data_IF_229702226804
#
_entry.id   IF_229702226804
#
_cell.length_a   1.000
_cell.length_b   1.000
_cell.length_c   1.000
_cell.angle_alpha   90.00
_cell.angle_beta   90.00
_cell.angle_gamma   90.00
#
_symmetry.space_group_name_H-M   'P 1'
#
loop_
_entity.id
_entity.type
_entity.pdbx_description
1 polymer ?
#
# COMPACT_ATOMS: atom_id res chain seq x y z
N UNK A 1 -1.02 -5.51 30.52
CA UNK A 1 -0.28 -5.28 31.79
C UNK A 1 0.27 -6.24 32.79
N UNK A 2 1.72 -6.38 32.73
CA UNK A 2 2.43 -7.01 33.47
C UNK A 2 2.51 -7.00 35.00
N UNK A 3 2.41 -8.47 35.69
CA UNK A 3 2.29 -8.75 37.09
C UNK A 3 3.56 -9.88 37.25
N UNK A 4 4.34 -9.04 38.35
CA UNK A 4 5.61 -9.69 38.15
C UNK A 4 5.97 -9.83 39.87
N UNK A 5 7.04 -10.57 40.42
CA UNK A 5 7.31 -11.88 41.88
C UNK A 5 8.77 -11.74 41.45
N UNK A 6 9.39 -11.30 42.18
CA UNK A 6 11.16 -11.70 42.10
C UNK A 6 11.11 -12.26 44.05
N UNK A 7 11.71 -13.48 44.06
CA UNK A 7 11.64 -14.01 45.69
C UNK A 7 13.46 -14.15 45.66
N UNK A 8 13.99 -14.26 46.52
CA UNK A 8 15.41 -15.13 46.58
C UNK A 8 15.11 -16.64 46.85
N UNK A 9 16.13 -17.47 45.93
CA UNK A 9 16.16 -19.10 46.23
C UNK A 9 18.07 -18.91 46.80
N UNK A 10 17.56 -19.39 47.96
CA UNK A 10 19.12 -19.55 48.92
C UNK A 10 19.37 -21.15 48.67
N UNK A 11 20.08 -21.63 48.10
CA UNK A 11 20.63 -22.95 48.15
C UNK A 11 21.87 -23.12 49.00
N UNK A 12 21.88 -24.17 50.21
CA UNK A 12 22.79 -24.78 51.00
C UNK A 12 24.11 -25.73 49.77
N UNK A 13 24.86 -24.77 49.15
CA UNK A 13 25.27 -25.29 48.12
C UNK A 13 26.20 -26.84 48.66
N UNK A 14 27.13 -26.58 50.03
CA UNK A 14 27.82 -27.75 50.63
C UNK A 14 27.12 -29.03 50.74
N UNK A 15 25.86 -29.06 50.99
CA UNK A 15 25.06 -30.22 51.08
C UNK A 15 24.70 -30.70 49.99
N UNK A 16 24.56 -29.84 49.00
CA UNK A 16 23.58 -30.17 47.76
C UNK A 16 24.86 -30.43 46.78
N UNK A 17 26.09 -30.35 46.93
CA UNK A 17 26.92 -30.26 45.47
C UNK A 17 27.14 -31.94 45.29
N UNK A 18 26.92 -32.40 45.97
CA UNK A 18 27.51 -33.75 45.88
C UNK A 18 26.18 -34.86 45.91
N UNK A 19 25.03 -34.47 45.60
CA UNK A 19 23.77 -34.95 44.99
C UNK A 19 24.21 -35.48 43.78
N UNK A 20 23.33 -36.58 43.74
CA UNK A 20 22.91 -37.28 42.25
C UNK A 20 22.39 -36.30 40.99
N UNK A 21 23.47 -36.22 40.00
CA UNK A 21 22.89 -35.85 38.86
C UNK A 21 20.90 -35.86 38.56
N UNK A 22 20.76 -34.76 38.40
CA UNK A 22 19.00 -34.68 38.26
C UNK A 22 18.69 -34.39 39.47
N UNK A 23 19.10 -34.39 40.61
CA UNK A 23 18.22 -34.42 41.71
C UNK A 23 17.74 -32.82 41.46
N UNK A 24 16.46 -32.55 41.99
CA UNK A 24 16.23 -31.00 42.26
C UNK A 24 15.91 -30.18 43.61
N UNK A 25 16.32 -29.47 43.82
CA UNK A 25 15.70 -28.87 44.74
C UNK A 25 14.53 -27.58 44.27
N UNK A 26 13.81 -27.88 45.33
CA UNK A 26 12.49 -26.87 45.41
C UNK A 26 12.36 -25.24 45.75
N UNK A 27 11.38 -24.51 45.30
CA UNK A 27 11.58 -23.25 46.26
C UNK A 27 10.13 -23.61 46.90
N UNK A 28 9.19 -22.98 47.60
CA UNK A 28 8.12 -22.58 47.96
C UNK A 28 7.19 -22.14 46.58
N UNK A 29 5.58 -22.60 47.15
CA UNK A 29 5.14 -21.82 45.59
C UNK A 29 4.62 -19.78 45.74
N UNK A 30 4.65 -19.64 44.35
CA UNK A 30 4.93 -18.30 44.16
C UNK A 30 4.13 -17.44 43.65
N UNK A 31 3.24 -16.67 44.09
CA UNK A 31 1.86 -16.03 43.27
C UNK A 31 2.40 -14.83 42.39
N UNK A 32 1.55 -14.96 41.22
CA UNK A 32 2.22 -14.00 40.12
C UNK A 32 0.87 -13.91 38.92
N UNK A 33 0.64 -13.21 38.67
CA UNK A 33 -0.73 -13.08 37.67
C UNK A 33 -1.68 -13.68 37.71
N UNK A 34 -2.37 -14.18 38.90
CA UNK A 34 -3.33 -14.69 38.84
C UNK A 34 -3.07 -16.32 39.35
N UNK A 35 -1.24 -16.70 39.06
CA UNK A 35 -0.92 -18.28 39.09
C UNK A 35 0.11 -18.47 40.56
N UNK A 36 0.26 -19.69 40.72
CA UNK A 36 1.07 -20.37 41.46
C UNK A 36 2.67 -20.95 40.58
N UNK A 37 3.36 -20.40 41.11
CA UNK A 37 4.74 -20.92 40.39
C UNK A 37 5.99 -21.58 40.96
N UNK A 38 6.86 -22.26 40.63
CA UNK A 38 7.87 -23.08 41.41
C UNK A 38 8.86 -23.02 40.89
N UNK A 39 10.17 -22.65 41.42
CA UNK A 39 11.31 -22.50 40.89
C UNK A 39 12.22 -24.25 41.30
N UNK A 40 13.10 -24.73 40.06
CA UNK A 40 13.56 -25.91 40.48
C UNK A 40 14.98 -25.53 40.29
N UNK A 41 15.54 -25.87 40.85
CA UNK A 41 17.09 -25.62 40.83
C UNK A 41 17.94 -27.26 41.26
N UNK A 42 18.62 -27.58 40.53
CA UNK A 42 19.11 -28.86 39.92
C UNK A 42 21.21 -28.51 40.45
N UNK A 43 21.11 -28.82 41.47
CA UNK A 43 22.88 -28.22 42.26
C UNK A 43 23.83 -28.85 40.96
N UNK A 44 23.71 -29.97 40.33
CA UNK A 44 24.70 -30.50 39.40
C UNK A 44 23.66 -31.40 37.99
N UNK A 45 23.34 -30.34 37.43
CA UNK A 45 22.37 -30.28 36.16
C UNK A 45 21.56 -31.05 36.31
N UNK A 46 20.31 -31.10 35.09
CA UNK A 46 19.15 -31.47 35.08
C UNK A 46 19.34 -32.77 34.38
N UNK A 47 20.25 -33.04 33.69
CA UNK A 47 20.70 -34.02 33.04
C UNK A 47 21.60 -34.55 32.58
N UNK A 48 21.93 -35.72 32.60
CA UNK A 48 23.37 -36.75 33.04
C UNK A 48 24.14 -36.42 31.83
N UNK A 49 24.12 -36.07 30.28
CA UNK A 49 24.67 -35.46 29.60
C UNK A 49 25.57 -33.92 29.85
N UNK A 50 25.22 -33.21 31.07
CA UNK A 50 26.06 -32.29 30.88
C UNK A 50 26.76 -32.75 32.03
N UNK A 51 27.33 -33.67 32.15
CA UNK A 51 28.46 -34.13 33.18
C UNK A 51 28.32 -33.56 34.54
N UNK A 52 27.01 -32.83 34.89
CA UNK A 52 26.95 -32.24 36.09
C UNK A 52 27.93 -30.94 36.61
N UNK A 53 28.46 -30.53 35.31
CA UNK A 53 29.89 -29.50 35.81
C UNK A 53 29.06 -28.06 35.69
N UNK A 54 27.64 -27.92 35.63
CA UNK A 54 26.74 -26.93 35.61
C UNK A 54 25.49 -26.77 36.85
N UNK A 55 24.86 -25.76 37.11
CA UNK A 55 23.79 -25.56 38.23
C UNK A 55 22.62 -25.36 37.23
N UNK A 56 21.74 -25.95 37.42
CA UNK A 56 20.64 -25.97 36.22
C UNK A 56 19.45 -24.97 36.75
N UNK A 57 18.62 -24.21 36.59
CA UNK A 57 17.85 -23.36 36.89
C UNK A 57 16.54 -23.42 35.71
N UNK A 58 15.14 -23.43 36.86
CA UNK A 58 13.82 -23.84 35.76
C UNK A 58 12.57 -23.01 36.93
N UNK A 59 11.74 -22.75 35.43
CA UNK A 59 10.42 -22.17 36.37
C UNK A 59 9.26 -23.06 35.76
N UNK A 60 8.57 -23.55 36.66
CA UNK A 60 7.12 -24.60 36.46
C UNK A 60 5.69 -24.04 37.21
N UNK A 61 4.69 -23.72 35.91
CA UNK A 61 3.46 -23.41 36.86
C UNK A 61 2.77 -24.51 37.50
N UNK A 62 2.47 -24.46 38.58
CA UNK A 62 2.08 -25.43 39.67
C UNK A 62 0.20 -25.60 39.48
N UNK A 63 -0.25 -23.94 39.09
CA UNK A 63 -2.23 -23.94 38.80
C UNK A 63 -2.35 -24.62 37.47
N UNK A 64 -3.05 -25.53 38.30
CA UNK A 64 -4.07 -26.86 37.12
C UNK A 64 -4.88 -25.98 35.87
N UNK A 65 -5.46 -24.89 36.83
CA UNK A 65 -6.54 -24.24 36.17
C UNK A 65 -6.58 -23.32 34.78
N UNK A 66 -5.56 -22.85 34.60
CA UNK A 66 -5.00 -22.09 33.33
C UNK A 66 -4.23 -22.58 32.37
N UNK A 67 -4.66 -23.50 31.13
CA UNK A 67 -3.75 -23.89 29.84
C UNK A 67 -2.69 -22.74 29.49
N UNK A 68 -1.88 -22.78 28.77
CA UNK A 68 -1.26 -22.05 28.60
C UNK A 68 -0.57 -20.48 28.90
N UNK A 69 0.00 -20.56 30.08
CA UNK A 69 0.34 -18.94 30.63
C UNK A 69 1.81 -18.82 30.28
N UNK A 70 1.29 -17.56 29.22
CA UNK A 70 2.53 -16.42 28.58
C UNK A 70 3.65 -16.03 29.87
N UNK A 71 5.05 -16.11 30.11
CA UNK A 71 5.83 -15.54 31.43
C UNK A 71 6.89 -15.64 30.59
N UNK A 72 7.77 -14.56 30.90
CA UNK A 72 9.01 -14.40 31.40
C UNK A 72 9.61 -14.81 32.70
N UNK A 73 10.67 -15.67 32.38
CA UNK A 73 11.33 -16.40 33.59
C UNK A 73 12.63 -15.78 33.37
N UNK A 74 12.96 -14.57 34.82
CA UNK A 74 14.66 -14.08 34.88
C UNK A 74 14.92 -14.84 36.03
N UNK A 75 16.29 -15.12 36.02
CA UNK A 75 17.38 -15.61 36.78
C UNK A 75 18.70 -14.79 36.92
N UNK A 76 18.99 -14.85 38.55
CA UNK A 76 20.65 -14.40 38.28
C UNK A 76 21.19 -14.84 39.77
N UNK A 77 22.56 -15.02 39.55
CA UNK A 77 23.01 -15.07 40.79
C UNK A 77 23.51 -13.90 41.07
N UNK A 78 23.67 -14.14 43.11
CA UNK A 78 23.90 -12.75 43.19
C UNK A 78 25.13 -13.34 43.87
N UNK A 79 26.11 -12.10 43.89
CA UNK A 79 27.72 -12.05 44.21
C UNK A 79 27.38 -11.78 45.90
N UNK A 80 28.55 -11.95 46.51
CA UNK A 80 28.74 -12.21 47.71
C UNK A 80 28.95 -11.05 48.59
N UNK A 81 28.52 -9.32 47.64
CA UNK A 81 28.27 -8.49 48.13
C UNK A 81 27.23 -8.08 48.19
N UNK A 82 25.95 -9.15 47.80
CA UNK A 82 24.76 -9.07 47.49
C UNK A 82 24.17 -8.30 45.96
N UNK A 83 25.22 -7.62 45.88
CA UNK A 83 24.96 -7.07 44.53
C UNK A 83 24.27 -8.30 43.20
N UNK A 84 23.76 -8.30 42.18
CA UNK A 84 23.15 -9.01 41.07
C UNK A 84 24.77 -9.62 40.08
N UNK A 85 24.83 -10.25 39.86
CA UNK A 85 25.87 -10.59 38.75
C UNK A 85 25.38 -9.93 36.85
N UNK A 86 25.65 -8.64 37.28
CA UNK A 86 25.36 -8.22 35.74
C UNK A 86 25.83 -8.28 34.59
N UNK A 87 26.30 -9.29 33.92
CA UNK A 87 27.00 -9.72 32.76
C UNK A 87 27.30 -11.49 32.56
N UNK A 88 27.05 -12.04 33.57
CA UNK A 88 28.33 -13.69 33.07
C UNK A 88 26.72 -14.68 33.11
N UNK A 89 25.94 -14.30 34.01
CA UNK A 89 25.27 -15.66 34.71
C UNK A 89 23.93 -15.39 34.80
N UNK A 90 23.09 -14.30 33.97
CA UNK A 90 21.42 -13.89 33.82
C UNK A 90 21.22 -14.63 32.60
N UNK A 91 19.92 -15.12 32.96
CA UNK A 91 18.74 -15.71 32.10
C UNK A 91 17.98 -14.99 32.00
N UNK A 92 16.94 -14.49 30.97
CA UNK A 92 15.45 -14.18 31.19
C UNK A 92 15.16 -14.54 29.77
N UNK A 93 13.69 -15.24 30.35
CA UNK A 93 13.38 -15.94 29.05
C UNK A 93 11.73 -15.86 28.76
N UNK A 94 11.64 -15.60 27.43
CA UNK A 94 9.64 -15.88 27.29
C UNK A 94 9.33 -17.08 27.34
N UNK A 95 8.60 -17.64 27.34
CA UNK A 95 7.51 -18.86 27.48
C UNK A 95 6.56 -18.71 27.37
N UNK A 96 5.55 -19.96 26.92
CA UNK A 96 4.59 -20.51 26.97
C UNK A 96 4.36 -21.43 28.27
N UNK A 97 4.06 -21.49 29.13
CA UNK A 97 3.86 -22.48 30.45
C UNK A 97 2.33 -23.42 30.21
N UNK A 98 2.45 -24.77 29.99
CA UNK A 98 1.32 -25.49 30.06
C UNK A 98 0.56 -26.06 31.31
N UNK A 99 -0.84 -26.05 31.66
CA UNK A 99 -0.80 -26.98 32.85
C UNK A 99 -0.41 -28.41 32.78
N UNK A 100 0.40 -28.12 34.25
CA UNK A 100 0.82 -29.26 34.60
C UNK A 100 1.85 -30.27 33.28
N UNK A 101 2.69 -30.04 33.67
CA UNK A 101 4.02 -30.84 32.92
C UNK A 101 5.41 -30.45 32.56
N UNK A 102 5.59 -29.15 32.04
CA UNK A 102 7.12 -28.75 31.77
C UNK A 102 7.36 -27.42 32.12
N UNK A 103 8.80 -27.75 32.70
CA UNK A 103 9.43 -26.39 33.77
C UNK A 103 10.30 -25.86 32.39
N UNK A 104 10.51 -25.07 32.52
CA UNK A 104 11.16 -24.18 31.38
C UNK A 104 12.69 -23.48 31.84
N UNK A 105 13.09 -23.16 31.57
CA UNK A 105 14.96 -22.63 31.96
C UNK A 105 15.88 -22.87 31.26
N UNK A 106 17.19 -23.28 32.27
CA UNK A 106 18.42 -23.28 31.47
C UNK A 106 19.23 -24.19 31.95
N UNK A 107 19.40 -25.41 31.21
CA UNK A 107 20.59 -26.49 31.74
C UNK A 107 22.20 -26.32 32.13
N UNK A 108 22.39 -25.20 31.50
CA UNK A 108 23.72 -24.54 31.69
C UNK A 108 23.43 -22.90 32.45
N UNK A 109 23.00 -23.03 33.70
CA UNK A 109 22.69 -21.62 33.75
C UNK A 109 24.02 -20.73 34.57
N UNK A 110 24.77 -21.66 35.33
CA UNK A 110 26.20 -21.11 35.97
C UNK A 110 27.15 -22.51 36.49
N UNK A 111 28.32 -21.89 35.83
CA UNK A 111 29.50 -22.84 36.41
C UNK A 111 29.78 -23.42 37.37
N UNK A 112 30.18 -24.52 37.53
CA UNK A 112 30.41 -24.74 39.45
C UNK A 112 31.41 -24.32 39.91
N UNK A 113 32.53 -23.93 38.61
CA UNK A 113 33.91 -23.62 39.45
C UNK A 113 33.64 -22.16 40.11
N UNK A 114 32.91 -21.49 38.97
CA UNK A 114 32.02 -20.11 39.40
C UNK A 114 30.85 -20.12 41.02
N UNK A 115 30.91 -20.76 41.00
CA UNK A 115 29.29 -20.90 42.44
C UNK A 115 30.17 -21.08 43.38
N UNK A 116 31.71 -22.17 43.33
CA UNK A 116 32.60 -22.08 44.38
C UNK A 116 33.16 -21.02 44.56
N UNK A 117 33.72 -20.51 43.40
CA UNK A 117 34.76 -19.19 43.66
C UNK A 117 33.90 -17.65 43.89
N UNK A 118 33.02 -17.39 43.41
CA UNK A 118 32.73 -16.47 43.19
C UNK A 118 31.25 -16.07 44.27
N UNK A 119 29.92 -16.87 44.32
CA UNK A 119 28.92 -16.71 44.20
C UNK A 119 28.60 -17.83 46.01
N UNK A 120 29.45 -18.54 46.56
CA UNK A 120 29.06 -19.08 47.89
C UNK A 120 30.16 -18.50 48.49
N UNK A 121 28.74 -18.16 49.93
CA UNK A 121 29.26 -17.52 51.18
C UNK A 121 30.04 -18.20 51.72
N UNK A 122 30.44 -17.72 53.24
CA UNK A 122 31.27 -18.06 53.86
C UNK A 122 30.74 -19.31 54.75
N UNK A 123 29.35 -19.29 54.96
CA UNK A 123 28.24 -20.51 55.23
C UNK A 123 28.23 -21.77 54.44
N UNK A 124 28.67 -21.22 53.33
CA UNK A 124 28.30 -22.81 52.18
C UNK A 124 26.80 -22.18 51.49
N UNK A 125 26.39 -21.16 51.58
CA UNK A 125 25.40 -20.93 50.79
C UNK A 125 25.15 -19.90 49.71
N UNK A 126 24.27 -20.34 48.24
CA UNK A 126 24.07 -19.60 47.10
C UNK A 126 22.94 -18.96 46.98
N UNK A 127 23.23 -18.30 46.50
CA UNK A 127 21.74 -17.03 46.39
C UNK A 127 21.47 -16.90 45.16
N UNK A 128 20.59 -16.84 44.69
CA UNK A 128 19.82 -17.11 42.87
C UNK A 128 18.63 -16.28 42.96
N UNK A 129 18.74 -14.81 42.39
CA UNK A 129 17.40 -13.98 42.43
C UNK A 129 15.99 -14.71 41.32
N UNK A 130 15.21 -14.95 41.38
CA UNK A 130 14.15 -15.09 40.24
C UNK A 130 13.33 -14.52 40.06
N UNK A 131 12.98 -14.13 39.47
CA UNK A 131 11.51 -13.77 38.75
C UNK A 131 10.77 -14.29 37.74
N UNK A 132 9.56 -14.27 37.98
CA UNK A 132 8.32 -14.72 37.04
C UNK A 132 7.43 -13.22 36.84
N UNK A 133 7.27 -12.83 35.95
CA UNK A 133 6.66 -11.71 35.18
C UNK A 133 5.57 -12.34 34.02
N UNK A 134 4.16 -12.42 34.68
CA UNK A 134 2.76 -12.95 34.01
C UNK A 134 2.55 -12.05 32.90
N UNK A 135 2.65 -12.27 31.71
CA UNK A 135 1.94 -11.56 30.50
C UNK A 135 0.46 -11.82 30.48
N UNK A 136 -0.05 -10.78 30.79
CA UNK A 136 -1.44 -10.91 31.30
C UNK A 136 -2.24 -10.35 30.07
N UNK A 137 -2.67 -11.12 28.67
CA UNK A 137 -4.04 -11.05 27.84
C UNK A 137 -5.06 -10.20 28.41
N UNK A 138 -5.40 -9.11 29.04
CA UNK A 138 -6.22 -8.12 29.27
C UNK A 138 -6.49 -6.89 28.03
N UNK A 139 -6.62 -7.32 26.70
CA UNK A 139 -7.15 -6.34 26.12
C UNK A 139 -7.96 -5.66 26.41
N UNK A 140 -8.18 -4.08 26.43
CA UNK A 140 -8.97 -3.35 26.43
C UNK A 140 -10.28 -3.29 25.78
N UNK A 141 -11.39 -3.25 26.32
CA UNK A 141 -12.32 -3.26 24.95
C UNK A 141 -11.87 -2.39 23.90
N UNK A 142 -12.25 -2.35 22.73
CA UNK A 142 -12.10 -1.88 21.95
C UNK A 142 -12.78 -0.47 21.88
N UNK A 143 -12.23 0.63 21.68
CA UNK A 143 -12.47 2.23 21.32
C UNK A 143 -13.95 1.98 21.02
N UNK A 144 -15.26 2.95 21.30
CA UNK A 144 -16.54 3.28 20.92
C UNK A 144 -17.01 4.50 20.24
N UNK A 145 -15.85 5.41 20.45
CA UNK A 145 -15.89 6.76 20.20
C UNK A 145 -16.15 7.26 18.59
N UNK A 146 -15.55 6.24 17.58
CA UNK A 146 -16.29 6.10 16.47
C UNK A 146 -17.60 5.95 16.56
N UNK A 147 -18.44 4.99 16.70
CA UNK A 147 -19.95 4.95 17.04
C UNK A 147 -20.71 5.93 17.89
N UNK A 148 -20.18 6.64 19.00
CA UNK A 148 -20.72 7.95 19.25
C UNK A 148 -21.00 8.86 18.15
N UNK A 149 -19.63 9.56 17.72
CA UNK A 149 -19.33 10.44 16.89
C UNK A 149 -20.47 9.93 15.48
N UNK A 150 -20.62 8.80 15.04
CA UNK A 150 -21.73 7.59 14.39
C UNK A 150 -22.81 8.27 14.40
N UNK A 151 -23.32 8.05 15.61
CA UNK A 151 -24.93 8.28 15.93
C UNK A 151 -25.25 10.09 16.10
N UNK A 152 -24.13 11.12 16.04
CA UNK A 152 -24.28 12.43 16.34
C UNK A 152 -24.89 12.59 14.76
N UNK A 153 -23.83 11.90 13.91
CA UNK A 153 -24.00 12.10 12.42
C UNK A 153 -25.58 11.28 12.05
N UNK A 154 -26.04 10.51 12.34
CA UNK A 154 -27.31 9.58 12.36
C UNK A 154 -28.69 10.36 12.58
N UNK A 155 -28.54 11.24 13.74
CA UNK A 155 -29.81 11.59 14.39
C UNK A 155 -29.90 12.93 13.22
N UNK A 156 -29.03 13.39 12.53
CA UNK A 156 -29.32 14.48 11.47
C UNK A 156 -29.48 15.94 11.98
N UNK A 157 -31.04 16.45 11.79
CA UNK A 157 -30.82 17.53 12.60
C UNK A 157 -32.52 17.72 13.45
N UNK A 158 -32.66 16.35 13.54
CA UNK A 158 -33.90 15.66 14.90
C UNK A 158 -33.67 16.08 16.34
N UNK A 159 -32.60 16.53 16.65
CA UNK A 159 -32.09 17.09 18.07
C UNK A 159 -31.37 18.93 17.91
N UNK A 160 -32.06 19.04 16.63
CA UNK A 160 -31.06 20.52 16.53
C UNK A 160 -29.57 20.76 17.06
N UNK A 161 -28.66 19.97 16.67
CA UNK A 161 -27.25 19.54 16.78
C UNK A 161 -26.37 20.54 16.03
N UNK A 162 -27.27 19.66 14.76
CA UNK A 162 -26.38 20.19 13.72
C UNK A 162 -26.06 21.90 12.83
N UNK A 163 -24.92 22.07 12.88
CA UNK A 163 -24.84 23.34 12.74
C UNK A 163 -24.05 23.76 11.35
N UNK A 164 -24.32 23.13 10.51
CA UNK A 164 -24.08 23.36 8.78
C UNK A 164 -25.36 22.18 7.97
N UNK A 165 -25.18 22.44 6.92
CA UNK A 165 -25.90 21.28 5.94
C UNK A 165 -24.91 21.60 4.87
N UNK A 166 -24.86 20.10 4.06
CA UNK A 166 -24.27 20.08 2.58
C UNK A 166 -25.04 19.96 1.65
N UNK A 167 -25.16 20.75 0.84
CA UNK A 167 -26.07 19.53 -0.93
C UNK A 167 -25.08 19.24 -1.52
N UNK A 168 -25.51 17.86 -2.00
CA UNK A 168 -24.73 17.40 -2.89
C UNK A 168 -25.55 16.46 -3.81
N UNK A 169 -25.81 16.47 -5.08
CA UNK A 169 -26.59 16.21 -6.04
C UNK A 169 -28.07 15.86 -5.70
N UNK A 170 -28.30 17.24 -4.95
CA UNK A 170 -29.60 17.50 -4.77
C UNK A 170 -30.50 16.72 -3.57
N UNK A 171 -29.33 16.02 -2.71
CA UNK A 171 -29.45 15.56 -1.31
C UNK A 171 -28.83 16.85 -0.41
N UNK A 172 -29.10 16.45 0.68
CA UNK A 172 -29.35 17.41 1.72
C UNK A 172 -28.43 16.46 2.63
N UNK A 173 -27.17 16.56 3.71
CA UNK A 173 -26.40 16.30 4.60
C UNK A 173 -25.93 16.97 5.69
N UNK A 174 -27.03 17.14 6.88
CA UNK A 174 -26.50 18.14 8.27
C UNK A 174 -25.55 17.32 8.64
N UNK A 175 -24.45 18.45 9.34
CA UNK A 175 -23.63 18.20 9.68
C UNK A 175 -23.03 18.93 11.26
N UNK A 176 -21.66 19.02 11.29
CA UNK A 176 -20.72 19.64 12.38
C UNK A 176 -19.75 20.22 12.11
N UNK A 177 -19.47 21.61 11.92
CA UNK A 177 -18.56 21.94 11.76
C UNK A 177 -17.22 21.93 12.46
N UNK A 178 -17.50 21.90 13.80
CA UNK A 178 -16.39 21.62 14.58
C UNK A 178 -15.49 20.16 14.51
N UNK A 179 -16.41 19.06 13.88
CA UNK A 179 -15.97 17.89 13.74
C UNK A 179 -15.48 17.89 11.97
N UNK A 180 -16.26 18.27 11.42
CA UNK A 180 -15.43 18.59 9.91
C UNK A 180 -13.95 19.40 10.11
N UNK A 181 -14.08 20.62 10.94
CA UNK A 181 -12.69 21.12 11.05
C UNK A 181 -11.60 20.74 11.45
N UNK A 182 -11.29 19.80 12.97
CA UNK A 182 -11.21 18.80 13.20
C UNK A 182 -10.02 17.66 12.62
N UNK A 183 -10.88 17.40 11.81
CA UNK A 183 -11.03 15.77 10.94
C UNK A 183 -10.59 16.39 9.14
N UNK A 184 -10.68 17.32 8.64
CA UNK A 184 -9.87 17.93 7.22
C UNK A 184 -9.31 19.28 7.36
N UNK A 185 -8.69 19.82 6.85
CA UNK A 185 -8.01 21.26 7.04
C UNK A 185 -8.26 22.02 6.05
N UNK A 186 -8.93 21.52 5.10
CA UNK A 186 -9.85 22.25 3.98
C UNK A 186 -10.97 22.50 4.41
N UNK A 187 -11.87 21.38 5.15
CA UNK A 187 -12.99 22.04 6.28
C UNK A 187 -12.88 23.10 6.97
N UNK A 188 -11.59 22.94 7.86
CA UNK A 188 -11.06 24.17 8.95
C UNK A 188 -11.34 25.25 7.98
N UNK A 189 -10.56 25.59 6.74
CA UNK A 189 -10.71 26.65 6.47
C UNK A 189 -11.79 26.96 5.12
N UNK A 190 -12.65 26.11 4.99
CA UNK A 190 -13.58 26.46 4.41
C UNK A 190 -14.88 27.04 5.57
N UNK A 191 -15.36 26.50 6.67
CA UNK A 191 -16.22 26.60 7.70
C UNK A 191 -15.76 27.27 8.85
N UNK A 192 -14.42 27.67 8.76
CA UNK A 192 -13.92 28.76 10.04
C UNK A 192 -13.03 29.86 9.27
N UNK A 193 -12.75 29.82 8.44
CA UNK A 193 -11.53 31.19 7.54
C UNK A 193 -12.79 32.30 7.66
N UNK A 194 -11.90 33.35 6.71
CA UNK A 194 -12.86 34.43 6.57
C UNK A 194 -13.27 33.96 5.10
N UNK A 195 -14.29 32.57 4.38
CA UNK A 195 -14.60 32.81 3.34
C UNK A 195 -15.98 33.05 3.56
N UNK A 196 -16.94 33.04 2.75
CA UNK A 196 -18.26 33.62 2.48
C UNK A 196 -19.47 32.27 3.00
N UNK A 197 -18.73 31.02 2.51
CA UNK A 197 -19.11 29.63 3.45
C UNK A 197 -19.27 29.68 4.89
N UNK A 198 -18.05 30.47 5.48
CA UNK A 198 -18.12 30.34 7.19
C UNK A 198 -19.74 31.33 8.25
N UNK A 199 -20.07 31.83 7.19
CA UNK A 199 -21.35 32.30 7.47
C UNK A 199 -22.69 31.55 7.31
N UNK A 200 -22.81 30.48 6.63
CA UNK A 200 -23.65 29.82 5.57
C UNK A 200 -24.31 29.00 6.27
N UNK A 201 -25.42 28.82 6.50
CA UNK A 201 -25.72 27.12 7.32
C UNK A 201 -25.94 26.35 5.84
N UNK A 202 -25.94 26.29 4.78
CA UNK A 202 -26.16 25.29 4.11
C UNK A 202 -25.02 26.04 2.44
N UNK A 203 -24.26 24.89 2.12
CA UNK A 203 -22.96 25.03 1.13
C UNK A 203 -23.12 23.72 0.44
N UNK A 204 -23.46 24.14 -0.98
CA UNK A 204 -23.96 23.34 -2.08
C UNK A 204 -22.01 23.04 -2.87
N UNK A 205 -21.84 21.44 -2.36
CA UNK A 205 -20.34 20.60 -2.99
C UNK A 205 -20.44 20.35 -4.64
N UNK A 206 -20.34 20.66 -5.35
CA UNK A 206 -20.02 20.29 -6.68
C UNK A 206 -18.59 19.10 -6.66
N UNK A 207 -18.74 18.30 -8.46
CA UNK A 207 -18.69 17.11 -9.10
C UNK A 207 -18.22 16.49 -7.99
N UNK A 208 -19.02 15.86 -6.97
CA UNK A 208 -19.10 14.79 -6.27
C UNK A 208 -20.67 13.84 -6.16
N UNK A 209 -20.40 12.59 -6.46
CA UNK A 209 -21.47 11.38 -6.39
C UNK A 209 -21.81 11.79 -4.82
N UNK A 210 -23.21 12.15 -4.51
CA UNK A 210 -24.46 12.21 -3.31
C UNK A 210 -23.57 10.57 -2.05
N UNK A 211 -23.37 9.45 -3.03
CA UNK A 211 -22.81 8.12 -2.44
C UNK A 211 -21.59 8.42 -1.88
N UNK A 212 -20.34 8.80 -2.50
CA UNK A 212 -19.08 9.43 -2.39
C UNK A 212 -19.01 10.01 -1.25
N UNK A 213 -19.71 11.11 -0.89
CA UNK A 213 -19.57 12.28 -0.29
C UNK A 213 -20.10 11.62 0.97
N UNK A 214 -21.46 10.68 1.28
CA UNK A 214 -21.78 9.92 2.38
C UNK A 214 -21.12 9.11 3.16
N UNK A 215 -20.38 8.29 1.93
CA UNK A 215 -18.98 7.80 2.55
C UNK A 215 -18.10 8.14 2.88
N UNK A 216 -17.61 9.10 2.18
CA UNK A 216 -16.67 10.41 3.35
C UNK A 216 -17.06 11.32 4.54
N UNK A 217 -18.15 11.70 4.67
CA UNK A 217 -18.73 12.43 5.76
C UNK A 217 -18.93 10.97 6.72
N UNK A 218 -19.32 10.05 6.33
CA UNK A 218 -19.43 8.85 7.38
C UNK A 218 -17.98 8.53 8.04
N UNK A 219 -16.89 8.57 7.19
CA UNK A 219 -15.19 8.24 7.66
C UNK A 219 -14.99 9.55 8.79
N UNK A 220 -15.96 10.73 8.16
CA UNK A 220 -14.89 11.79 9.06
C UNK A 220 -15.25 11.63 10.55
N UNK A 221 -16.20 11.31 10.76
CA UNK A 221 -16.80 11.13 11.46
C UNK A 221 -16.56 9.79 12.52
N UNK A 222 -16.21 8.94 11.86
CA UNK A 222 -16.04 7.32 12.91
C UNK A 222 -14.59 6.27 12.47
N UNK A 223 -14.18 6.94 11.17
CA UNK A 223 -12.36 6.83 10.71
C UNK A 223 -12.76 5.57 10.35
N UNK A 224 -13.73 4.72 9.62
CA UNK A 224 -14.08 3.94 9.11
C UNK A 224 -14.59 3.51 7.68
N UNK A 225 -14.25 2.74 7.02
CA UNK A 225 -14.77 2.59 5.65
C UNK A 225 -15.93 1.79 5.60
N UNK A 226 -16.82 1.74 4.86
CA UNK A 226 -17.85 0.43 4.99
C UNK A 226 -17.42 -0.29 4.74
N UNK A 227 -17.81 -1.91 5.03
CA UNK A 227 -17.75 -2.94 4.34
C UNK A 227 -18.13 -3.28 3.06
N UNK A 228 -17.37 -4.15 2.10
CA UNK A 228 -17.58 -4.60 0.89
C UNK A 228 -18.72 -4.86 0.40
N UNK A 229 -19.53 -6.07 1.45
CA UNK A 229 -20.60 -6.36 1.16
C UNK A 229 -21.63 -4.99 0.76
N UNK A 230 -21.64 -4.08 1.98
CA UNK A 230 -22.05 -2.37 1.42
C UNK A 230 -21.99 -1.94 0.45
N UNK A 231 -21.13 -1.96 -0.49
CA UNK A 231 -20.74 -1.35 -1.19
C UNK A 231 -21.27 -2.12 -2.81
N UNK A 232 -21.08 -3.69 -2.39
CA UNK A 232 -21.37 -4.40 -4.06
C UNK A 232 -20.27 -4.54 -4.63
N UNK A 233 -19.87 -6.06 -4.66
CA UNK A 233 -17.94 -6.14 -5.66
C UNK A 233 -18.16 -5.73 -6.81
N UNK A 234 -19.39 -5.36 -7.76
CA UNK A 234 -19.00 -5.19 -8.80
C UNK A 234 -19.02 -3.52 -8.98
N UNK A 235 -19.01 -2.40 -7.86
CA UNK A 235 -18.86 -1.20 -7.84
C UNK A 235 -17.71 -0.49 -7.31
N UNK A 236 -17.00 -1.76 -6.08
CA UNK A 236 -16.09 -1.47 -4.96
C UNK A 236 -15.27 -0.40 -6.06
N UNK A 237 -14.40 -0.65 -6.84
CA UNK A 237 -13.28 -0.21 -7.20
C UNK A 237 -13.40 0.98 -8.21
N UNK A 238 -15.29 1.50 -8.62
CA UNK A 238 -15.42 2.62 -8.99
C UNK A 238 -15.74 3.68 -7.45
N UNK A 239 -16.57 3.04 -6.67
CA UNK A 239 -16.26 3.58 -5.30
C UNK A 239 -15.30 4.05 -4.63
N UNK A 240 -13.88 3.04 -4.38
CA UNK A 240 -13.12 3.54 -3.87
C UNK A 240 -11.74 4.44 -4.89
N UNK A 241 -11.84 4.50 -6.33
CA UNK A 241 -11.48 5.65 -7.22
C UNK A 241 -11.98 7.21 -7.38
N UNK A 242 -13.25 6.99 -6.99
CA UNK A 242 -14.06 8.77 -6.30
C UNK A 242 -13.67 9.03 -5.00
N UNK A 243 -14.23 7.77 -3.93
CA UNK A 243 -13.86 8.31 -2.85
C UNK A 243 -12.25 8.68 -2.41
N UNK A 244 -10.98 8.44 -3.42
CA UNK A 244 -10.04 8.51 -3.50
C UNK A 244 -9.62 10.10 -4.15
N UNK A 245 -10.41 10.29 -4.77
CA UNK A 245 -10.47 11.66 -5.35
C UNK A 245 -11.07 12.49 -4.30
N UNK A 246 -12.25 12.37 -3.70
CA UNK A 246 -12.30 13.17 -2.84
C UNK A 246 -11.60 13.41 -1.62
N UNK A 247 -11.07 12.04 -1.12
CA UNK A 247 -10.24 11.95 -0.29
C UNK A 247 -8.92 13.00 -0.64
N UNK A 248 -8.38 13.49 -1.65
CA UNK A 248 -7.06 14.19 -1.90
C UNK A 248 -8.02 15.65 -2.05
N UNK A 249 -9.18 15.50 -2.40
CA UNK A 249 -9.83 17.20 -2.48
C UNK A 249 -9.83 18.11 -1.16
N UNK A 250 -10.37 16.89 -0.16
CA UNK A 250 -10.63 17.27 1.50
C UNK A 250 -9.42 17.14 2.55
N UNK A 251 -8.34 16.77 1.86
CA UNK A 251 -6.92 16.39 2.13
C UNK A 251 -7.34 15.64 3.37
N UNK A 252 -7.98 14.16 2.96
CA UNK A 252 -8.22 13.30 4.06
C UNK A 252 -7.00 12.19 4.06
N UNK A 253 -5.82 12.20 4.26
CA UNK A 253 -4.85 11.57 4.02
C UNK A 253 -4.98 10.26 4.40
N UNK A 254 -5.68 9.84 5.56
CA UNK A 254 -5.59 8.19 6.27
C UNK A 254 -6.83 7.65 5.03
N UNK A 255 -7.38 8.89 4.76
CA UNK A 255 -8.48 7.67 3.91
C UNK A 255 -8.07 7.82 2.41
N UNK A 256 -7.24 8.74 2.06
CA UNK A 256 -6.27 8.47 1.02
C UNK A 256 -5.80 7.23 0.82
N UNK A 257 -4.82 6.71 1.92
CA UNK A 257 -4.00 5.40 1.98
C UNK A 257 -5.05 4.30 2.13
N UNK A 258 -6.38 4.40 3.01
CA UNK A 258 -7.23 3.26 2.78
C UNK A 258 -8.05 3.17 1.29
N UNK A 259 -7.93 3.79 0.67
CA UNK A 259 -8.58 3.39 -0.84
C UNK A 259 -7.35 3.13 -1.45
N UNK A 260 -6.20 3.69 -1.60
CA UNK A 260 -5.01 3.01 -2.30
C UNK A 260 -4.60 1.79 -2.12
N UNK A 261 -4.84 1.16 -0.52
CA UNK A 261 -5.03 -0.18 -0.39
C UNK A 261 -5.99 -1.10 -0.74
N UNK A 262 -7.03 -0.19 -0.80
CA UNK A 262 -8.05 -1.44 -1.23
C UNK A 262 -8.03 -1.02 -2.84
N UNK A 263 -7.34 -0.50 -3.37
CA UNK A 263 -7.68 -0.72 -4.90
C UNK A 263 -6.34 -1.82 -5.21
N UNK A 264 -5.32 -1.50 -4.59
CA UNK A 264 -3.59 -2.31 -5.01
C UNK A 264 -4.38 -3.68 -4.70
N UNK A 265 -5.49 -3.81 -3.79
CA UNK A 265 -5.56 -5.76 -3.54
C UNK A 265 -7.10 -5.74 -4.33
N UNK A 266 -7.76 -5.29 -5.60
CA UNK A 266 -8.84 -5.23 -6.10
C UNK A 266 -8.50 -4.69 -7.67
N UNK A 267 -6.81 -4.85 -8.27
CA UNK A 267 -7.12 -4.93 -9.37
C UNK A 267 -7.44 -5.60 -10.12
N UNK A 268 -7.99 -5.56 -11.57
CA UNK A 268 -8.19 -6.11 -12.51
C UNK A 268 -7.60 -5.69 -14.04
N UNK A 269 -7.84 -6.64 -15.02
CA UNK A 269 -7.46 -6.10 -16.67
C UNK A 269 -8.24 -4.98 -16.84
N UNK A 270 -9.76 -5.09 -16.77
CA UNK A 270 -10.78 -3.89 -16.14
C UNK A 270 -11.05 -2.86 -16.35
N UNK A 271 -9.65 -2.72 -14.65
CA UNK A 271 -9.72 -1.49 -14.39
C UNK A 271 -8.40 -0.64 -13.97
N UNK A 272 -7.48 -1.79 -13.98
CA UNK A 272 -6.33 -1.36 -13.86
C UNK A 272 -5.89 0.04 -14.18
N UNK A 273 -5.98 0.72 -15.90
CA UNK A 273 -5.86 1.70 -16.48
C UNK A 273 -7.09 2.99 -16.10
N UNK A 274 -7.53 2.62 -15.54
CA UNK A 274 -8.25 3.74 -14.61
C UNK A 274 -8.25 4.02 -13.08
N UNK A 275 -7.18 2.71 -13.12
CA UNK A 275 -7.00 3.02 -11.39
C UNK A 275 -5.63 3.82 -11.60
N UNK A 276 -4.90 3.48 -12.01
CA UNK A 276 -3.58 3.95 -12.56
C UNK A 276 -3.56 5.16 -12.64
N UNK A 277 -4.42 5.89 -14.06
CA UNK A 277 -4.71 7.20 -13.90
C UNK A 277 -5.24 7.99 -12.70
N UNK A 278 -6.01 7.33 -11.79
CA UNK A 278 -6.05 8.53 -10.24
C UNK A 278 -4.54 8.25 -9.69
N UNK A 279 -3.93 7.22 -9.84
CA UNK A 279 -2.93 6.95 -8.70
C UNK A 279 -1.93 8.18 -9.41
N UNK A 280 -1.58 8.24 -10.53
CA UNK A 280 -0.91 9.55 -11.29
C UNK A 280 -1.60 10.83 -10.71
N UNK A 281 -2.86 11.03 -10.98
CA UNK A 281 -3.54 12.32 -10.82
C UNK A 281 -3.71 12.87 -8.99
N UNK A 282 -3.79 11.72 -8.24
CA UNK A 282 -3.41 12.08 -6.85
C UNK A 282 -2.56 11.98 -6.35
N UNK A 283 -1.03 11.54 -7.02
CA UNK A 283 0.31 11.29 -6.48
C UNK A 283 0.09 10.23 -5.66
N UNK A 284 -0.30 9.08 -5.73
CA UNK A 284 -0.57 7.93 -5.31
C UNK A 284 1.03 6.69 -6.23
N UNK A 285 1.92 7.19 -5.12
CA UNK A 285 3.19 6.16 -5.67
C UNK A 285 2.71 4.67 -5.31
N UNK A 286 2.42 4.41 -4.38
CA UNK A 286 2.22 2.69 -4.05
C UNK A 286 1.42 2.24 -5.29
N UNK A 287 0.28 2.58 -4.94
CA UNK A 287 -0.72 2.21 -6.25
C UNK A 287 -0.31 2.32 -7.56
N UNK A 288 0.21 3.43 -8.23
CA UNK A 288 0.82 3.76 -9.55
C UNK A 288 2.19 2.49 -9.35
N UNK A 289 2.74 2.28 -8.88
CA UNK A 289 3.67 0.91 -8.72
C UNK A 289 3.32 -0.62 -9.34
N UNK A 290 2.11 -0.54 -8.05
CA UNK A 290 1.16 -1.47 -7.91
C UNK A 290 0.68 -1.72 -9.40
N UNK A 291 0.10 -0.96 -10.02
CA UNK A 291 -0.52 -0.98 -11.42
C UNK A 291 0.77 -1.23 -12.30
N UNK A 292 1.38 -0.77 -12.42
CA UNK A 292 2.48 -1.20 -13.24
C UNK A 292 3.12 -2.12 -13.32
N UNK A 293 3.42 -3.47 -12.26
CA UNK A 293 3.61 -4.30 -11.91
C UNK A 293 2.14 -5.43 -12.46
N UNK A 294 1.23 -4.70 -12.31
CA UNK A 294 0.59 -5.64 -12.80
C UNK A 294 0.13 -6.11 -14.61
N UNK A 295 0.17 -5.03 -15.14
CA UNK A 295 0.96 -4.27 -16.50
C UNK A 295 2.38 -4.79 -16.95
N UNK A 296 2.61 -5.49 -16.32
CA UNK A 296 4.04 -5.61 -16.86
C UNK A 296 4.28 -7.31 -17.08
N UNK A 297 2.73 -8.08 -16.77
CA UNK A 297 2.22 -9.31 -17.73
C UNK A 297 1.68 -9.08 -18.71
N UNK A 298 2.54 -10.04 -20.01
CA UNK A 298 1.78 -9.92 -21.17
C UNK A 298 0.95 -9.94 -21.42
N UNK A 299 -0.38 -11.21 -20.55
CA UNK A 299 -1.73 -11.31 -20.55
C UNK A 299 -2.97 -10.00 -20.21
N UNK A 300 -2.25 -9.80 -18.61
CA UNK A 300 -3.08 -8.94 -17.87
C UNK A 300 -2.49 -7.66 -19.46
N UNK A 301 -1.53 -6.86 -20.08
CA UNK A 301 -1.36 -5.58 -20.34
C UNK A 301 -2.51 -6.11 -22.17
N UNK A 302 -2.51 -6.85 -22.54
CA UNK A 302 -3.20 -7.65 -24.22
C UNK A 302 -4.36 -7.30 -23.77
N UNK A 303 -5.09 -7.53 -22.63
CA UNK A 303 -6.44 -7.53 -21.88
C UNK A 303 -6.87 -6.34 -21.51
N UNK A 304 -5.79 -5.37 -21.16
CA UNK A 304 -6.06 -4.31 -20.53
C UNK A 304 -6.38 -3.31 -22.21
N UNK A 305 -5.06 -3.07 -22.62
CA UNK A 305 -4.96 -2.67 -23.74
C UNK A 305 -6.25 -2.20 -24.52
N UNK A 306 -6.93 -3.70 -24.13
CA UNK A 306 -8.73 -3.22 -25.31
C UNK A 306 -9.97 -2.72 -24.52
N UNK A 307 -9.56 -2.17 -23.59
CA UNK A 307 -10.05 -1.26 -22.17
C UNK A 307 -10.37 -0.39 -22.66
N UNK A 308 -11.65 0.04 -22.88
CA UNK A 308 -12.05 1.68 -22.85
C UNK A 308 -11.75 2.68 -21.65
N UNK A 309 -10.98 2.16 -20.44
CA UNK A 309 -10.11 2.88 -19.63
C UNK A 309 -8.88 3.09 -19.73
N UNK A 310 -8.33 2.22 -20.82
CA UNK A 310 -6.62 2.39 -21.56
C UNK A 310 -6.78 2.91 -22.23
N UNK A 311 -7.87 3.57 -22.88
CA UNK A 311 -7.84 4.68 -23.97
C UNK A 311 -7.98 6.06 -23.08
N UNK A 312 -8.74 6.09 -22.20
CA UNK A 312 -9.21 7.51 -21.79
C UNK A 312 -7.54 7.74 -20.30
N UNK A 313 -6.87 6.49 -20.03
CA UNK A 313 -5.35 6.76 -19.46
C UNK A 313 -4.70 7.35 -20.10
N UNK A 314 -4.29 6.91 -21.81
CA UNK A 314 -3.85 7.44 -22.48
C UNK A 314 -4.00 9.28 -23.00
N UNK A 315 -5.33 9.17 -23.14
CA UNK A 315 -5.79 10.57 -23.43
C UNK A 315 -5.85 11.19 -22.70
N UNK A 316 -6.02 11.05 -21.29
CA UNK A 316 -5.75 11.93 -20.05
C UNK A 316 -4.52 12.44 -19.40
N UNK A 317 -2.99 11.75 -20.02
CA UNK A 317 -1.71 11.25 -19.43
C UNK A 317 -1.33 10.90 -20.73
N UNK A 318 -0.47 11.70 -22.11
CA UNK A 318 -0.11 11.55 -23.17
C UNK A 318 1.41 11.14 -22.84
N UNK A 319 2.08 11.46 -21.70
CA UNK A 319 3.39 11.20 -20.84
C UNK A 319 3.62 9.82 -20.78
N UNK A 320 2.28 9.04 -20.38
CA UNK A 320 2.24 7.89 -19.95
C UNK A 320 3.00 6.59 -20.86
N UNK A 321 2.81 6.65 -21.92
CA UNK A 321 3.10 6.57 -23.65
C UNK A 321 4.43 6.37 -23.61
N UNK A 322 5.30 7.35 -23.02
CA UNK A 322 6.79 7.53 -22.78
C UNK A 322 7.56 6.29 -22.23
N UNK A 323 6.54 6.56 -20.63
CA UNK A 323 6.81 5.65 -19.44
C UNK A 323 6.90 3.99 -19.72
N UNK A 324 5.67 3.86 -20.73
CA UNK A 324 5.18 2.57 -20.95
C UNK A 324 6.27 1.97 -22.17
N UNK A 325 6.48 2.77 -23.33
CA UNK A 325 7.48 2.11 -24.48
C UNK A 325 8.35 1.29 -24.02
N UNK A 326 9.33 1.55 -22.32
CA UNK A 326 9.86 0.75 -22.32
C UNK A 326 9.53 -0.94 -21.96
N UNK A 327 8.91 -1.06 -21.31
CA UNK A 327 7.96 -1.72 -21.40
C UNK A 327 7.39 -2.35 -22.49
N UNK A 328 6.89 -2.26 -23.65
CA UNK A 328 6.60 -2.24 -24.64
C UNK A 328 7.69 -3.22 -25.30
N UNK A 329 9.04 -2.15 -24.90
CA UNK A 329 10.04 -2.95 -25.82
C UNK A 329 10.57 -4.34 -25.14
N UNK A 330 11.08 -4.58 -23.88
CA UNK A 330 10.89 -5.67 -23.39
C UNK A 330 10.11 -7.05 -23.14
N UNK A 331 8.98 -6.73 -23.33
CA UNK A 331 7.86 -7.62 -23.60
C UNK A 331 7.39 -7.87 -25.11
N UNK A 332 8.08 -6.74 -26.33
CA UNK A 332 8.19 -7.33 -27.50
C UNK A 332 9.52 -6.78 -28.11
N UNK A 333 10.68 -7.85 -27.67
CA UNK A 333 12.45 -6.94 -28.13
C UNK A 333 12.65 -7.25 -29.83
N UNK A 334 11.61 -8.14 -30.18
CA UNK A 334 11.77 -8.18 -31.86
C UNK A 334 10.97 -7.32 -32.21
N UNK A 335 9.78 -6.49 -31.84
CA UNK A 335 9.22 -5.66 -32.11
C UNK A 335 10.46 -4.08 -32.46
N UNK A 336 11.55 -3.77 -31.44
CA UNK A 336 12.03 -3.10 -31.08
C UNK A 336 13.25 -2.79 -32.05
N UNK A 337 13.75 -4.28 -32.31
CA UNK A 337 14.68 -4.56 -33.60
C UNK A 337 14.46 -3.18 -34.63
N UNK A 338 15.25 -2.18 -34.95
CA UNK A 338 15.39 -1.75 -36.39
C UNK A 338 16.21 -2.86 -37.26
N UNK A 339 15.53 -3.08 -38.54
CA UNK A 339 16.00 -3.28 -39.40
C UNK A 339 16.95 -1.89 -39.88
N UNK A 340 18.16 -2.28 -40.44
CA UNK A 340 19.33 -1.38 -41.13
C UNK A 340 18.06 -0.59 -41.85
N UNK A 341 17.54 0.75 -41.41
CA UNK A 341 17.57 1.76 -42.35
C UNK A 341 17.92 3.13 -41.82
N UNK A 342 19.50 3.34 -42.85
CA UNK A 342 20.04 4.76 -42.44
C UNK A 342 19.03 6.13 -42.40
N UNK A 343 18.58 6.13 -41.32
CA UNK A 343 17.88 7.59 -40.99
C UNK A 343 18.33 7.60 -39.38
N UNK A 344 19.44 8.14 -38.65
CA UNK A 344 19.61 9.16 -37.15
C UNK A 344 19.38 9.99 -37.06
N UNK A 345 17.66 9.84 -37.06
CA UNK A 345 16.97 11.24 -36.78
C UNK A 345 17.42 11.42 -34.76
N UNK A 346 17.72 12.58 -34.38
CA UNK A 346 18.24 12.56 -33.07
C UNK A 346 16.90 12.93 -32.37
N UNK A 347 17.07 12.18 -31.04
CA UNK A 347 16.26 11.78 -30.40
C UNK A 347 15.28 12.89 -29.88
N UNK A 348 13.89 13.60 -30.76
CA UNK A 348 12.83 14.11 -30.21
C UNK A 348 12.16 13.60 -29.10
N UNK A 349 11.95 13.26 -28.19
CA UNK A 349 10.96 12.44 -27.13
C UNK A 349 9.94 13.56 -27.28
N UNK A 350 9.56 14.45 -27.99
CA UNK A 350 8.10 14.95 -28.67
C UNK A 350 6.76 13.96 -28.66
N UNK A 351 5.62 14.12 -27.65
CA UNK A 351 4.39 13.37 -27.81
C UNK A 351 4.23 12.56 -29.19
N UNK A 352 4.43 13.28 -30.32
CA UNK A 352 4.14 13.59 -32.03
C UNK A 352 4.86 11.86 -32.26
N UNK A 353 6.20 12.03 -31.95
CA UNK A 353 7.52 11.14 -32.51
C UNK A 353 6.91 9.49 -31.90
N UNK A 354 6.77 9.83 -30.39
CA UNK A 354 5.90 8.79 -29.21
C UNK A 354 5.09 7.78 -30.00
N UNK A 355 4.00 8.62 -30.32
CA UNK A 355 2.89 7.95 -31.10
C UNK A 355 2.83 7.25 -32.62
N UNK A 356 3.62 7.75 -33.44
CA UNK A 356 4.23 7.70 -34.77
C UNK A 356 5.26 6.39 -34.55
N UNK A 357 5.92 6.20 -33.50
CA UNK A 357 6.81 4.99 -33.15
C UNK A 357 5.73 3.54 -32.93
N UNK A 358 4.88 4.00 -31.67
CA UNK A 358 3.61 3.12 -31.81
C UNK A 358 2.56 3.12 -32.46
N UNK A 359 2.60 3.75 -33.39
CA UNK A 359 1.61 2.62 -34.72
C UNK A 359 2.36 2.46 -35.57
N UNK A 360 3.52 2.17 -35.49
CA UNK A 360 4.36 1.47 -36.35
C UNK A 360 4.31 -0.02 -35.85
N UNK A 361 4.45 -0.19 -34.43
CA UNK A 361 4.47 -0.92 -33.70
C UNK A 361 3.40 -1.73 -33.96
N UNK A 362 2.03 -1.13 -33.72
CA UNK A 362 0.78 -1.47 -33.33
C UNK A 362 0.02 -2.06 -34.80
N UNK A 363 0.74 -1.43 -35.99
CA UNK A 363 0.58 -1.97 -37.22
C UNK A 363 1.01 -3.36 -37.62
N UNK A 364 2.40 -3.35 -37.45
CA UNK A 364 3.40 -4.34 -37.32
C UNK A 364 2.78 -6.40 -37.12
N UNK A 365 2.02 -5.45 -35.30
CA UNK A 365 2.08 -6.85 -34.65
C UNK A 365 0.44 -7.04 -35.01
N UNK A 366 -0.40 -6.48 -35.48
CA UNK A 366 -1.67 -6.55 -35.87
C UNK A 366 -3.21 -5.98 -34.80
N UNK A 367 -2.26 -4.91 -33.76
CA UNK A 367 -2.95 -4.60 -33.03
C UNK A 367 -3.55 -3.42 -33.24
N UNK A 368 -4.69 -3.54 -34.11
CA UNK A 368 -5.78 -2.80 -34.62
C UNK A 368 -6.02 -2.27 -33.78
N UNK A 369 -6.49 -2.20 -32.49
CA UNK A 369 -7.44 -0.75 -31.39
C UNK A 369 -6.08 -0.13 -31.21
N UNK A 370 -4.59 -0.46 -30.93
CA UNK A 370 -3.42 -0.06 -30.41
C UNK A 370 -3.57 1.28 -31.56
N UNK A 371 -3.60 0.86 -33.00
CA UNK A 371 -3.54 1.72 -33.82
C UNK A 371 -4.65 2.57 -34.15
N UNK A 372 -5.52 2.40 -33.85
CA UNK A 372 -7.06 3.16 -33.76
C UNK A 372 -6.46 4.48 -32.90
N UNK A 373 -6.11 4.16 -31.73
CA UNK A 373 -5.73 5.15 -30.93
C UNK A 373 -4.74 5.76 -30.88
N UNK A 374 -3.20 5.34 -31.46
CA UNK A 374 -2.42 6.25 -32.07
C UNK A 374 -2.87 7.07 -33.36
N UNK A 375 -3.24 6.55 -34.30
CA UNK A 375 -3.95 7.42 -35.23
C UNK A 375 -5.14 8.47 -34.64
N UNK A 376 -5.64 8.39 -34.03
CA UNK A 376 -6.76 9.68 -33.23
C UNK A 376 -6.02 10.76 -32.49
N UNK A 377 -4.89 9.98 -31.69
CA UNK A 377 -4.14 11.34 -30.87
C UNK A 377 -3.28 12.04 -32.38
N UNK A 378 -2.78 11.43 -32.89
CA UNK A 378 -1.82 12.05 -33.38
C UNK A 378 -2.95 13.20 -34.63
N UNK A 379 -3.83 12.52 -35.03
CA UNK A 379 -4.80 13.84 -35.87
C UNK A 379 -5.11 14.46 -35.06
N UNK A 380 -5.61 14.44 -33.76
CA UNK A 380 -5.39 15.75 -32.59
C UNK A 380 -4.73 16.60 -32.57
N UNK A 381 -3.36 15.98 -32.89
CA UNK A 381 -1.85 17.13 -33.05
C UNK A 381 -1.85 17.72 -34.22
N UNK A 382 -2.51 17.23 -35.65
CA UNK A 382 -2.35 17.92 -36.77
C UNK A 382 -1.93 18.85 -36.71
N UNK A 383 -1.45 19.85 -37.38
CA UNK A 383 -1.01 20.97 -38.08
C UNK A 383 -0.82 21.42 -39.43
N UNK A 384 -1.06 22.47 -39.74
CA UNK A 384 -0.54 22.95 -41.47
C UNK A 384 0.63 22.56 -41.47
N UNK A 385 1.48 22.32 -41.08
CA UNK A 385 3.10 21.91 -41.02
C UNK A 385 3.41 20.46 -41.08
N UNK A 386 2.39 20.01 -39.72
CA UNK A 386 2.87 18.51 -39.82
C UNK A 386 1.74 17.06 -40.57
N UNK A 387 1.04 18.20 -41.45
CA UNK A 387 -0.19 17.20 -42.06
C UNK A 387 0.18 16.54 -42.77
N UNK A 388 1.54 16.37 -43.90
CA UNK A 388 2.04 16.22 -45.07
C UNK A 388 2.73 14.36 -44.50
N UNK A 389 3.27 14.87 -43.43
CA UNK A 389 4.35 14.30 -42.54
C UNK A 389 3.18 12.64 -41.68
N UNK A 390 2.23 13.31 -41.58
CA UNK A 390 1.28 12.24 -40.78
C UNK A 390 0.51 11.78 -41.88
N UNK A 391 0.13 12.06 -42.94
CA UNK A 391 -0.04 11.49 -44.00
C UNK A 391 0.39 10.41 -44.70
N UNK A 392 2.01 10.73 -44.92
CA UNK A 392 2.63 9.90 -45.69
C UNK A 392 2.85 8.03 -44.03
N UNK A 393 2.67 8.88 -43.02
CA UNK A 393 2.20 7.80 -41.73
C UNK A 393 1.57 6.62 -41.82
N UNK A 394 0.22 7.65 -42.36
CA UNK A 394 -1.08 6.91 -42.33
C UNK A 394 -1.36 5.76 -43.29
N UNK A 395 -0.45 6.65 -44.84
CA UNK A 395 -0.07 5.35 -46.02
C UNK A 395 0.38 4.39 -45.55
N UNK A 396 2.03 4.62 -44.77
CA UNK A 396 2.96 3.41 -44.66
C UNK A 396 2.38 2.82 -43.74
N UNK A 397 1.44 3.00 -42.73
CA UNK A 397 0.90 1.74 -41.89
C UNK A 397 -0.38 1.56 -41.93
N UNK A 398 -0.92 1.46 -42.87
CA UNK A 398 -2.20 1.18 -43.77
C UNK A 398 -3.13 1.69 -42.66
N UNK A 399 -3.34 2.77 -42.47
CA UNK A 399 -4.06 3.85 -41.53
C UNK A 399 -5.46 4.28 -42.30
N UNK A 400 -6.51 3.72 -42.58
CA UNK A 400 -7.23 4.46 -43.89
C UNK A 400 -8.29 5.79 -43.10
N UNK A 401 -8.58 5.58 -41.72
CA UNK A 401 -9.29 6.75 -41.44
C UNK A 401 -8.47 7.69 -41.12
N UNK A 402 -7.13 7.81 -40.56
CA UNK A 402 -5.89 8.85 -40.58
C UNK A 402 -6.30 9.31 -41.99
N UNK A 403 -5.58 8.86 -42.64
CA UNK A 403 -5.19 9.20 -44.14
C UNK A 403 -6.43 10.03 -44.64
N UNK A 404 -7.80 9.95 -44.38
CA UNK A 404 -9.19 9.93 -45.29
C UNK A 404 -9.40 11.45 -44.33
N UNK A 405 -8.92 11.73 -43.42
CA UNK A 405 -9.04 12.88 -42.25
C UNK A 405 -7.69 13.74 -42.65
N UNK A 406 -6.32 13.17 -42.70
CA UNK A 406 -5.81 14.24 -43.70
C UNK A 406 -5.70 14.80 -44.65
N UNK A 407 -6.04 13.78 -45.72
CA UNK A 407 -6.94 13.92 -47.29
C UNK A 407 -7.88 15.55 -47.07
N UNK A 408 -8.65 15.10 -46.20
CA UNK A 408 -9.53 16.12 -46.03
C UNK A 408 -9.15 17.32 -45.27
N UNK A 409 -8.13 17.53 -44.51
CA UNK A 409 -7.68 18.50 -43.65
C UNK A 409 -6.61 19.44 -44.91
N UNK A 410 -5.79 18.47 -45.44
CA UNK A 410 -5.15 19.05 -46.78
C UNK A 410 -5.73 19.54 -47.81
N UNK A 411 -6.87 19.16 -48.09
CA UNK A 411 -7.81 19.85 -49.28
C UNK A 411 -8.41 20.64 -48.69
N UNK A 412 -8.82 21.58 -47.94
CA UNK A 412 -9.19 22.43 -47.47
C UNK A 412 -8.31 23.75 -48.22
N UNK A 413 -9.06 24.56 -48.85
CA UNK A 413 -8.33 25.99 -49.51
C UNK A 413 -7.13 26.61 -48.71
N UNK A 414 -7.51 26.46 -47.53
CA UNK A 414 -6.53 27.36 -46.82
C UNK A 414 -5.92 27.00 -45.88
N UNK A 415 -5.69 25.27 -46.00
CA UNK A 415 -4.29 24.91 -45.75
C UNK A 415 -3.71 24.29 -46.62
N UNK A 416 -4.47 23.86 -48.17
CA UNK A 416 -3.88 23.34 -48.97
C UNK A 416 -2.13 24.56 -49.46
N UNK A 417 -2.73 25.41 -49.42
CA UNK A 417 -1.34 26.49 -49.99
C UNK A 417 -0.53 26.90 -49.20
N UNK A 418 -0.46 26.05 -47.75
CA UNK A 418 0.44 26.35 -46.38
C UNK A 418 1.05 24.69 -46.78
N UNK A 419 0.67 23.66 -46.64
CA UNK A 419 0.69 22.65 -46.41
C UNK A 419 1.85 22.48 -47.71
N UNK A 420 1.55 22.68 -48.67
CA UNK A 420 2.54 22.09 -49.90
C UNK A 420 3.87 22.84 -49.95
N UNK A 421 3.84 23.97 -49.08
CA UNK A 421 4.77 24.43 -49.21
C UNK A 421 6.53 24.08 -48.22
N UNK A 422 5.38 23.00 -47.38
CA UNK A 422 6.40 21.93 -45.87
C UNK A 422 7.33 21.09 -46.86
N UNK A 423 8.34 21.18 -45.93
CA UNK A 423 9.25 19.80 -46.06
C UNK A 423 8.52 18.42 -45.96
N UNK A 424 7.70 18.77 -45.33
CA UNK A 424 6.90 16.75 -45.37
C UNK A 424 6.04 16.81 -46.44
N UNK A 425 5.41 17.90 -47.37
CA UNK A 425 5.02 17.83 -48.58
C UNK A 425 6.10 16.87 -49.78
N UNK A 426 7.26 17.47 -49.41
CA UNK A 426 7.89 17.26 -50.87
C UNK A 426 8.46 15.51 -50.45
N UNK A 427 8.68 15.47 -49.59
CA UNK A 427 8.99 13.92 -48.43
C UNK A 427 7.63 13.14 -48.93
N UNK A 428 6.47 13.41 -48.91
CA UNK A 428 5.49 12.74 -49.47
C UNK A 428 5.04 12.22 -50.68
N UNK A 429 5.77 13.10 -51.55
CA UNK A 429 5.96 12.90 -52.79
C UNK A 429 6.60 12.31 -53.43
N UNK A 430 7.77 11.97 -52.76
CA UNK A 430 9.09 11.27 -53.23
C UNK A 430 8.48 10.11 -52.80
N UNK A 431 8.16 9.63 -51.34
CA UNK A 431 7.43 8.42 -51.31
C UNK A 431 6.68 7.75 -51.14
N UNK A 432 5.20 8.32 -51.51
CA UNK A 432 4.20 7.68 -52.25
C UNK A 432 3.29 8.88 -53.01
N UNK A 433 4.04 8.67 -54.25
CA UNK A 433 3.22 8.83 -55.14
C UNK A 433 2.16 8.73 -56.06
N UNK A 434 1.30 8.04 -55.40
CA UNK A 434 -0.13 7.39 -55.18
C UNK A 434 -1.17 8.69 -54.46
N UNK A 435 -0.37 8.78 -53.37
CA UNK A 435 -1.20 9.81 -52.57
C UNK A 435 -0.75 11.30 -52.78
N UNK A 436 -0.06 11.49 -53.38
CA UNK A 436 -0.33 12.67 -54.68
C UNK A 436 -0.95 12.83 -55.59
N UNK A 437 -1.38 12.03 -56.19
CA UNK A 437 -2.51 11.89 -57.10
C UNK A 437 -3.82 11.77 -56.58
N UNK A 438 -4.02 11.19 -55.08
CA UNK A 438 -5.62 11.48 -54.89
C UNK A 438 -5.67 12.70 -54.08
N UNK A 439 -4.34 13.08 -53.70
CA UNK A 439 -4.62 14.94 -53.23
C UNK A 439 -5.39 15.71 -54.40
N UNK A 440 -4.34 15.20 -55.63
CA UNK A 440 -4.51 16.35 -56.78
C UNK A 440 -6.26 15.86 -57.23
N UNK A 441 -6.50 15.01 -57.36
CA UNK A 441 -8.04 14.59 -57.59
C UNK A 441 -8.93 15.08 -56.52
N UNK A 442 -8.87 15.09 -55.19
CA UNK A 442 -9.76 16.08 -54.28
C UNK A 442 -10.07 16.77 -54.36
N UNK A 443 -8.83 17.73 -54.72
CA UNK A 443 -8.35 19.34 -54.77
C UNK A 443 -8.98 19.66 -56.37
N UNK A 444 -8.86 19.08 -57.13
CA UNK A 444 -9.57 19.48 -58.47
C UNK A 444 -10.79 19.33 -58.50
N UNK A 445 -11.40 17.96 -57.57
CA UNK A 445 -12.83 17.64 -57.60
C UNK A 445 -13.53 18.86 -56.83
N UNK A 446 -13.02 19.15 -56.21
CA UNK A 446 -13.70 20.66 -55.52
C UNK A 446 -13.45 21.96 -56.17
N UNK A 447 -13.09 21.69 -57.17
CA UNK A 447 -13.09 23.54 -58.40
C UNK A 447 -14.10 23.17 -59.39
N UNK A 448 -14.80 22.31 -59.60
CA UNK A 448 -15.80 21.75 -60.20
C UNK A 448 -16.98 22.00 -59.36
#
# INVERSE_FOLDING_TARGET
MLDSRFVEFKLDYTKTKNLPIGTVIRSGDIAAGGHLWRFNCYPRGRKIEDNGEHLSVFLELVSGHSKNVRAIFDAFAVNRDGAPSWWCDSMRRADVYPARGAAHGRDRFVARSFLESLYTEADGWVTVTCGVIVVLDVAPPPSDIGAHLGRLLDSGDDDGSSDVSFVVGGETFPAHRLVLAARSPVFKAQLRGSMADATMDSITVHDIEAETFRIMLRFVYTDALPKDEEIGYDSLVDTMRRLLAAADRFALDRLKVLCDLKLRNNLSTNTVAATLACAETYSCVELKNKCMAFLADAKNLEAAILTEGFTELVRRHPSFVATFAPMLQVMYPDAFRAEDDDDEEIGDDSPTVIFERLLATADRHGLEWLKLVCAQILWDNVTVDTVAATLARAEMYTCPELKRKCIGFFAAKKNFKKAVLTRGFVQLGQRFPSVINELRERVVGLRL
#
